data_IF_865136590933
#
_entry.id   IF_865136590933
#
_cell.length_a   1.000
_cell.length_b   1.000
_cell.length_c   1.000
_cell.angle_alpha   90.00
_cell.angle_beta   90.00
_cell.angle_gamma   90.00
#
_symmetry.space_group_name_H-M   'P 1'
#
loop_
_entity.id
_entity.type
_entity.pdbx_description
1 polymer ?
#
# COMPACT_ATOMS: atom_id res chain seq x y z
N UNK A 1 0.89 -12.32 0.83
CA UNK A 1 0.18 -11.89 0.90
C UNK A 1 0.18 -10.94 -0.50
N UNK A 2 -0.68 -10.84 -1.43
CA UNK A 2 -0.61 -9.76 -2.72
C UNK A 2 -0.87 -8.41 -2.33
N UNK A 3 -0.29 -7.61 -2.55
CA UNK A 3 0.08 -6.11 -2.62
C UNK A 3 -1.16 -5.69 -2.47
N UNK A 4 -2.00 -6.07 -3.69
CA UNK A 4 -3.46 -5.78 -4.05
C UNK A 4 -4.44 -5.82 -2.53
N UNK A 5 -4.01 -5.82 -1.78
CA UNK A 5 -4.84 -6.47 -0.28
C UNK A 5 -4.36 -6.29 0.71
N UNK A 6 -3.73 -5.28 0.95
CA UNK A 6 -3.03 -4.76 1.90
C UNK A 6 -3.95 -3.81 2.90
N UNK A 7 -3.93 -4.11 3.91
CA UNK A 7 -5.21 -3.94 4.83
C UNK A 7 -5.03 -2.17 5.06
N UNK A 8 -3.86 -1.89 5.06
CA UNK A 8 -3.57 -0.28 5.07
C UNK A 8 -4.01 0.40 3.50
N UNK A 9 -4.24 -0.28 2.52
CA UNK A 9 -4.54 0.45 1.85
C UNK A 9 -6.08 0.36 1.48
N UNK A 10 -6.54 -0.82 2.20
CA UNK A 10 -8.51 -0.88 1.82
C UNK A 10 -8.41 0.32 2.86
N UNK A 11 -7.99 0.45 4.36
CA UNK A 11 -8.96 1.66 4.81
C UNK A 11 -7.86 2.57 4.63
N UNK A 12 -7.32 2.91 3.84
CA UNK A 12 -6.82 4.54 2.75
C UNK A 12 -5.83 4.92 4.19
N UNK A 13 -5.08 4.21 5.22
CA UNK A 13 -4.27 4.57 6.11
C UNK A 13 -2.91 4.23 5.97
N UNK A 14 -2.01 4.75 6.84
CA UNK A 14 -0.41 4.34 6.89
C UNK A 14 -0.01 3.31 8.11
N UNK A 15 1.20 2.29 7.81
CA UNK A 15 1.18 1.68 9.14
C UNK A 15 1.68 2.07 10.09
N UNK A 16 1.87 3.74 10.29
CA UNK A 16 1.88 4.67 11.37
C UNK A 16 0.11 4.51 12.22
N UNK A 17 -0.78 4.31 12.00
CA UNK A 17 -2.17 4.33 12.41
C UNK A 17 -2.05 3.60 13.63
N UNK A 18 -2.25 3.79 14.60
CA UNK A 18 -3.22 3.47 15.92
C UNK A 18 -4.06 2.43 15.90
N UNK A 19 -4.14 1.94 16.52
CA UNK A 19 -5.13 0.70 16.80
C UNK A 19 -6.79 1.29 17.00
N UNK A 20 -6.73 2.25 18.10
CA UNK A 20 -8.03 3.68 17.65
C UNK A 20 -8.38 3.97 16.51
N UNK A 21 -7.59 4.84 15.72
CA UNK A 21 -7.74 5.37 14.15
C UNK A 21 -7.99 4.11 13.16
N UNK A 22 -7.76 2.88 13.83
CA UNK A 22 -7.79 2.32 12.23
C UNK A 22 -9.86 1.87 12.41
N UNK A 23 -9.73 1.48 13.87
CA UNK A 23 -10.68 1.08 14.30
C UNK A 23 -12.35 2.02 13.58
N UNK A 24 -11.91 3.65 14.11
CA UNK A 24 -12.78 4.90 13.54
C UNK A 24 -12.76 4.34 11.98
N UNK A 25 -11.58 4.43 11.79
CA UNK A 25 -11.45 4.50 10.02
C UNK A 25 -12.68 3.20 9.55
N UNK A 26 -12.28 2.02 9.86
CA UNK A 26 -13.47 0.95 9.65
C UNK A 26 -14.60 1.52 9.35
N UNK A 27 -15.42 1.94 10.94
CA UNK A 27 -16.61 2.71 11.22
C UNK A 27 -17.25 3.15 9.96
N UNK A 28 -16.22 4.56 9.76
CA UNK A 28 -16.40 5.51 9.15
C UNK A 28 -16.70 5.15 7.78
N UNK A 29 -15.42 4.41 7.30
CA UNK A 29 -16.24 3.30 5.39
C UNK A 29 -16.80 2.80 5.27
N UNK A 30 -17.56 1.86 6.55
CA UNK A 30 -18.81 0.97 6.33
C UNK A 30 -19.78 1.71 6.52
N UNK A 31 -19.85 3.28 6.85
CA UNK A 31 -21.07 3.76 6.82
C UNK A 31 -21.57 4.58 5.99
N UNK A 32 -19.86 4.85 4.85
CA UNK A 32 -20.30 5.78 3.83
C UNK A 32 -20.15 4.54 2.93
N UNK A 33 -19.79 3.34 2.78
CA UNK A 33 -20.37 2.11 2.08
C UNK A 33 -21.72 2.06 1.43
N UNK A 34 -22.79 2.30 3.52
CA UNK A 34 -24.24 2.08 3.31
C UNK A 34 -25.03 3.23 2.71
N UNK A 35 -24.25 4.01 3.03
CA UNK A 35 -24.82 5.99 2.70
C UNK A 35 -24.52 6.01 0.68
N UNK A 36 -23.48 5.15 0.13
CA UNK A 36 -23.04 4.86 -1.08
C UNK A 36 -22.15 6.35 -1.12
N UNK A 37 -21.40 6.92 -0.71
CA UNK A 37 -20.87 7.76 -0.93
C UNK A 37 -19.78 7.43 -2.29
N UNK A 38 -19.56 8.85 -3.02
CA UNK A 38 -18.42 8.70 -4.28
C UNK A 38 -17.34 8.36 -3.80
N UNK A 39 -16.94 7.56 -4.44
CA UNK A 39 -15.48 6.54 -4.10
C UNK A 39 -15.31 6.00 -2.27
N UNK A 40 -16.58 5.75 -2.18
CA UNK A 40 -15.98 4.99 -1.31
C UNK A 40 -16.33 3.67 -1.18
N UNK A 41 -16.56 2.90 -2.66
CA UNK A 41 -16.81 1.59 -2.86
C UNK A 41 -15.42 1.39 -3.64
N UNK A 42 -13.95 2.13 -4.03
CA UNK A 42 -12.88 2.25 -4.44
C UNK A 42 -11.19 2.61 -3.63
N UNK A 43 -10.35 1.73 -3.67
CA UNK A 43 -9.16 2.30 -3.15
C UNK A 43 -8.10 2.35 -4.22
N UNK A 44 -7.02 3.09 -3.81
CA UNK A 44 -5.78 2.67 -4.60
C UNK A 44 -4.80 1.79 -4.46
N UNK A 45 -4.08 1.36 -5.08
CA UNK A 45 -3.18 0.30 -5.16
C UNK A 45 -2.07 0.81 -5.84
N UNK A 46 -0.43 0.62 -5.56
CA UNK A 46 0.33 -0.09 -6.46
C UNK A 46 0.11 -0.48 -8.02
N UNK A 47 -0.69 -1.71 -8.05
CA UNK A 47 -1.54 -2.25 -9.16
C UNK A 47 -2.73 -1.53 -9.41
N UNK A 48 -2.90 -0.44 -9.44
CA UNK A 48 -4.17 -0.08 -9.76
C UNK A 48 -5.27 0.25 -8.92
N UNK A 49 -6.44 1.13 -9.17
CA UNK A 49 -7.52 1.06 -8.51
C UNK A 49 -8.14 -0.47 -8.35
N UNK A 50 -8.78 -0.38 -7.02
CA UNK A 50 -9.72 -1.54 -6.77
C UNK A 50 -10.80 -1.40 -6.15
N UNK A 51 -11.89 -2.32 -5.63
CA UNK A 51 -13.12 -2.51 -5.48
C UNK A 51 -12.69 -2.37 -4.57
N UNK A 52 -13.93 -1.74 -2.83
CA UNK A 52 -13.87 -1.84 -1.91
C UNK A 52 -15.62 -2.21 -1.59
N UNK A 53 -15.76 -3.21 -0.68
CA UNK A 53 -16.66 -3.41 0.11
C UNK A 53 -16.89 -3.33 1.41
N UNK A 54 -18.27 -3.95 2.33
CA UNK A 54 -17.92 -3.90 3.72
C UNK A 54 -17.01 -5.34 3.90
N UNK A 55 -17.34 -6.36 3.33
CA UNK A 55 -16.46 -7.38 3.59
C UNK A 55 -15.06 -7.42 3.72
N UNK A 56 -14.46 -6.67 2.68
CA UNK A 56 -13.31 -6.94 2.79
C UNK A 56 -13.49 -5.80 3.87
N UNK A 57 -13.69 -4.65 3.99
CA UNK A 57 -13.15 -3.66 5.70
C UNK A 57 -13.13 -4.17 6.77
N UNK A 58 -13.93 -5.28 7.09
CA UNK A 58 -13.91 -5.85 7.87
C UNK A 58 -12.52 -6.96 7.65
N UNK A 59 -12.23 -7.72 6.62
CA UNK A 59 -11.55 -8.24 6.87
C UNK A 59 -9.90 -7.88 6.97
N UNK A 60 -9.98 -6.93 6.11
CA UNK A 60 -8.77 -5.38 6.84
C UNK A 60 -8.97 -5.31 8.39
N UNK A 61 -9.71 -4.77 9.03
CA UNK A 61 -9.31 -4.70 10.61
C UNK A 61 -9.41 -6.00 11.04
N UNK A 62 -9.65 -7.09 10.77
CA UNK A 62 -9.99 -8.30 11.28
C UNK A 62 -8.13 -8.75 11.02
N UNK A 63 -7.61 -8.71 9.92
CA UNK A 63 -6.33 -8.51 9.73
C UNK A 63 -5.06 -8.08 10.13
N UNK A 64 -5.52 -6.70 10.99
CA UNK A 64 -4.71 -5.37 11.55
C UNK A 64 -4.98 -5.77 12.79
N UNK A 65 -5.71 -6.25 13.16
CA UNK A 65 -5.77 -6.68 14.95
C UNK A 65 -5.11 -7.92 15.66
N UNK A 66 -4.96 -8.68 14.67
CA UNK A 66 -3.63 -10.15 14.70
C UNK A 66 -2.35 -9.48 14.55
N UNK A 67 -1.34 -8.95 15.25
CA UNK A 67 0.52 -8.64 15.48
C UNK A 67 0.87 -9.67 14.36
N UNK A 68 0.47 -10.40 13.90
CA UNK A 68 1.56 -11.28 12.99
C UNK A 68 0.96 -11.16 11.99
N UNK A 69 -0.39 -11.05 11.28
CA UNK A 69 -0.82 -10.79 9.82
C UNK A 69 -0.36 -8.86 9.94
N UNK A 70 -0.68 -8.08 10.98
CA UNK A 70 -0.27 -6.87 10.53
C UNK A 70 1.22 -6.77 10.20
N UNK A 71 2.18 -7.33 10.75
CA UNK A 71 3.78 -7.59 10.48
C UNK A 71 3.32 -7.74 8.45
N UNK A 72 2.97 -8.41 8.19
CA UNK A 72 2.89 -8.71 6.67
C UNK A 72 2.41 -7.78 5.86
N UNK A 73 1.75 -6.74 6.75
CA UNK A 73 1.05 -5.54 5.99
C UNK A 73 2.02 -4.69 5.83
N UNK A 74 2.80 -4.11 6.96
CA UNK A 74 3.56 -3.45 7.57
C UNK A 74 4.51 -3.51 6.28
N UNK A 75 5.25 -4.67 6.26
CA UNK A 75 6.33 -4.77 5.17
C UNK A 75 5.87 -4.49 3.66
N UNK A 76 5.12 -5.05 2.93
CA UNK A 76 4.14 -4.61 2.19
C UNK A 76 3.74 -3.44 1.90
N UNK A 77 3.77 -2.68 2.50
CA UNK A 77 3.38 -1.20 2.24
C UNK A 77 4.41 -0.80 1.84
N UNK A 78 5.62 -0.83 1.58
CA UNK A 78 6.78 0.23 1.01
C UNK A 78 7.72 -0.17 -0.37
N UNK A 79 6.14 -0.95 -0.56
CA UNK A 79 6.17 -1.41 -2.46
C UNK A 79 5.94 -0.26 -3.47
N UNK A 80 7.55 0.28 -4.12
CA UNK A 80 7.02 1.42 -4.92
C UNK A 80 5.68 1.28 -5.36
N UNK A 81 5.43 2.36 -5.68
CA UNK A 81 3.62 2.70 -6.31
C UNK A 81 4.07 2.70 -7.92
N UNK A 82 3.51 2.42 -8.70
CA UNK A 82 3.70 2.56 -10.05
C UNK A 82 3.47 4.10 -10.60
N UNK A 83 4.42 4.47 -11.14
CA UNK A 83 4.15 5.99 -11.45
C UNK A 83 5.31 7.03 -10.39
N UNK A 84 5.86 6.17 -9.36
CA UNK A 84 7.04 7.16 -8.52
C UNK A 84 8.27 6.50 -9.40
N UNK A 85 8.47 7.43 -10.55
CA UNK A 85 10.05 6.73 -10.87
C UNK A 85 10.81 7.71 -9.79
N UNK A 86 11.77 6.57 -9.64
CA UNK A 86 13.04 7.26 -8.77
C UNK A 86 13.56 8.31 -9.52
N UNK A 87 13.79 9.43 -8.79
CA UNK A 87 14.58 10.51 -9.43
C UNK A 87 15.99 9.62 -9.16
N UNK A 88 15.97 8.67 -9.82
CA UNK A 88 17.60 8.59 -10.29
C UNK A 88 18.58 9.60 -10.59
N UNK A 89 19.21 10.52 -9.50
CA UNK A 89 19.85 11.51 -10.14
C UNK A 89 21.35 11.02 -10.41
N UNK A 90 21.86 11.58 -11.34
CA UNK A 90 23.04 10.81 -12.51
C UNK A 90 24.85 10.68 -11.23
N UNK A 91 24.28 11.45 -10.26
CA UNK A 91 25.50 11.49 -9.05
C UNK A 91 25.35 9.96 -8.05
N UNK A 92 24.00 9.03 -8.45
CA UNK A 92 23.72 7.80 -8.05
C UNK A 92 23.99 6.69 -8.97
N UNK A 93 24.89 7.04 -9.65
CA UNK A 93 24.93 5.90 -11.07
C UNK A 93 26.41 5.63 -10.81
N UNK A 94 26.52 4.59 -10.08
CA UNK A 94 28.37 3.87 -9.95
C UNK A 94 28.97 4.25 -10.83
N UNK A 95 29.90 5.26 -10.84
CA UNK A 95 30.38 5.47 -12.21
C UNK A 95 31.92 4.68 -13.14
N UNK A 96 31.98 3.76 -11.98
CA UNK A 96 33.02 2.77 -11.73
C UNK A 96 32.71 1.17 -12.67
N UNK A 97 31.43 1.09 -12.70
CA UNK A 97 30.45 0.02 -12.77
C UNK A 97 30.88 -0.83 -13.93
N UNK A 98 30.96 0.16 -15.29
CA UNK A 98 31.18 -1.02 -16.10
C UNK A 98 32.79 -0.86 -16.60
N UNK A 99 33.23 -0.17 -15.93
CA UNK A 99 34.60 -0.23 -15.97
C UNK A 99 35.19 -1.45 -14.94
N UNK A 100 34.56 -1.69 -13.95
CA UNK A 100 35.20 -2.92 -12.96
C UNK A 100 34.54 -4.08 -13.35
N UNK A 101 33.56 -4.26 -14.22
CA UNK A 101 33.23 -5.09 -15.00
C UNK A 101 33.22 -5.57 -16.24
N UNK A 102 34.46 -4.41 -16.78
CA UNK A 102 34.70 -5.30 -18.19
C UNK A 102 34.30 -4.77 -19.56
N UNK A 103 32.99 -4.11 -18.87
CA UNK A 103 31.59 -3.67 -20.53
C UNK A 103 32.15 -2.64 -20.44
N UNK A 104 32.46 -2.33 -22.28
CA UNK A 104 32.83 -1.59 -23.19
C UNK A 104 31.20 -0.92 -23.81
N UNK A 105 31.27 -0.22 -23.52
CA UNK A 105 30.00 0.09 -24.72
C UNK A 105 30.96 0.06 -26.13
N UNK A 106 30.44 0.13 -27.27
CA UNK A 106 30.98 0.06 -28.40
C UNK A 106 30.26 1.17 -29.61
#
# INVERSE_FOLDING_TARGET
>A
MPLADNAFLVLGLTPRASWSRIKQRAEALIAALEAGEPGADRYETPLGPRSRNESTVFRALTRLRDPDERIHHEIWWEAPRRGAAPTRSDEDAWPQAPAAWGWRAR
#
